data_IF_575658967079
#
_entry.id   IF_575658967079
#
_cell.length_a   1.000
_cell.length_b   1.000
_cell.length_c   1.000
_cell.angle_alpha   90.00
_cell.angle_beta   90.00
_cell.angle_gamma   90.00
#
_symmetry.space_group_name_H-M   'P 1'
#
loop_
_entity.id
_entity.type
_entity.pdbx_description
1 polymer ?
#
# COMPACT_ATOMS: atom_id res chain seq x y z
N UNK A 1 -12.26 18.08 -24.38
CA UNK A 1 -13.00 17.90 -23.99
C UNK A 1 -12.69 17.52 -21.93
N UNK A 2 -13.67 17.29 -21.57
CA UNK A 2 -13.59 17.39 -19.91
C UNK A 2 -13.08 16.14 -19.76
N UNK A 3 -12.12 16.06 -18.38
CA UNK A 3 -11.08 14.74 -18.23
C UNK A 3 -12.34 13.85 -17.85
N UNK A 4 -11.81 12.64 -17.61
CA UNK A 4 -12.59 11.00 -17.03
C UNK A 4 -11.98 10.65 -16.52
N UNK A 5 -12.54 9.99 -15.27
CA UNK A 5 -12.16 8.94 -14.37
C UNK A 5 -12.19 7.06 -14.39
N UNK A 6 -10.95 6.74 -15.03
CA UNK A 6 -11.65 5.24 -14.45
C UNK A 6 -11.43 4.27 -13.55
N UNK A 7 -12.50 3.96 -13.54
CA UNK A 7 -13.68 3.50 -12.27
C UNK A 7 -12.80 2.55 -11.76
N UNK A 8 -12.39 1.45 -12.68
CA UNK A 8 -11.38 0.38 -12.35
C UNK A 8 -9.93 0.97 -11.64
N UNK A 9 -9.34 1.79 -11.27
CA UNK A 9 -8.11 2.42 -11.27
C UNK A 9 -8.35 3.24 -9.90
N UNK A 10 -9.92 3.74 -9.64
CA UNK A 10 -9.62 4.57 -8.45
C UNK A 10 -10.55 4.28 -7.52
N UNK A 11 -9.57 4.53 -6.62
CA UNK A 11 -9.38 3.82 -5.01
C UNK A 11 -10.47 5.46 -3.97
N UNK A 12 -10.57 6.34 -5.16
CA UNK A 12 -11.95 7.17 -4.10
C UNK A 12 -10.93 7.88 -2.91
N UNK A 13 -9.68 8.47 -3.16
CA UNK A 13 -8.80 9.19 -2.39
C UNK A 13 -9.33 10.68 -1.89
N UNK A 14 -10.13 10.92 -2.82
CA UNK A 14 -10.42 12.68 -2.78
C UNK A 14 -9.60 13.88 -3.09
N UNK A 15 -8.46 13.04 -3.49
CA UNK A 15 -7.19 14.21 -3.92
C UNK A 15 -7.82 15.24 -4.96
N UNK A 16 -8.06 14.64 -6.13
CA UNK A 16 -8.93 15.44 -7.43
C UNK A 16 -10.00 16.31 -6.75
N UNK A 17 -10.28 15.91 -6.19
CA UNK A 17 -11.85 16.32 -5.89
C UNK A 17 -11.24 17.95 -4.94
N UNK A 18 -10.21 17.58 -4.46
CA UNK A 18 -9.48 18.66 -3.00
C UNK A 18 -9.11 19.75 -4.52
N UNK A 19 -8.38 19.17 -4.97
CA UNK A 19 -7.43 20.25 -5.73
C UNK A 19 -8.31 20.68 -6.96
N UNK A 20 -9.68 20.05 -7.38
CA UNK A 20 -10.63 20.80 -8.41
C UNK A 20 -11.05 21.99 -8.32
N UNK A 21 -10.16 23.19 -8.91
CA UNK A 21 -10.77 24.67 -8.49
C UNK A 21 -12.00 24.95 -8.69
N UNK A 22 -13.09 24.22 -10.05
CA UNK A 22 -14.45 24.06 -10.19
C UNK A 22 -15.26 23.42 -9.67
N UNK A 23 -14.91 22.70 -8.28
CA UNK A 23 -15.56 21.78 -7.79
C UNK A 23 -16.28 21.13 -8.47
N UNK A 24 -15.73 20.18 -9.96
CA UNK A 24 -16.26 19.33 -10.85
C UNK A 24 -16.38 18.04 -10.34
N UNK A 25 -15.46 17.56 -9.59
CA UNK A 25 -15.22 16.02 -9.04
C UNK A 25 -16.47 16.13 -7.80
N UNK A 26 -17.20 14.93 -8.27
CA UNK A 26 -18.24 14.22 -7.39
C UNK A 26 -18.37 13.08 -7.11
N UNK A 27 -19.10 12.73 -6.36
CA UNK A 27 -18.81 11.33 -5.33
C UNK A 27 -20.26 10.95 -5.59
N UNK A 28 -20.52 9.50 -6.34
CA UNK A 28 -22.20 9.14 -6.62
C UNK A 28 -21.57 7.61 -6.48
N UNK A 29 -22.36 6.70 -5.42
CA UNK A 29 -22.24 5.16 -5.28
C UNK A 29 -20.66 4.98 -4.99
N UNK A 30 -20.35 5.41 -3.94
CA UNK A 30 -19.25 5.27 -3.85
C UNK A 30 -17.39 5.82 -4.94
N UNK A 31 -17.80 5.57 -5.98
CA UNK A 31 -17.25 6.24 -7.08
C UNK A 31 -16.97 7.98 -7.23
N UNK A 32 -15.93 8.25 -7.74
CA UNK A 32 -15.41 9.96 -8.25
C UNK A 32 -16.11 10.15 -9.88
N UNK A 33 -16.38 10.90 -10.29
CA UNK A 33 -16.58 11.16 -11.61
C UNK A 33 -16.68 13.08 -11.75
N UNK A 34 -16.48 13.40 -12.84
CA UNK A 34 -15.96 14.55 -13.57
C UNK A 34 -16.99 15.16 -13.94
N UNK A 35 -17.50 16.03 -13.45
CA UNK A 35 -18.81 16.62 -14.17
C UNK A 35 -18.52 17.36 -16.03
N UNK A 36 -18.78 17.17 -16.12
CA UNK A 36 -18.37 17.74 -17.64
C UNK A 36 -18.64 18.66 -17.97
N UNK A 37 -19.79 19.46 -17.57
CA UNK A 37 -20.28 20.55 -17.31
C UNK A 37 -19.52 22.08 -16.84
N UNK A 38 -18.48 21.59 -15.56
CA UNK A 38 -17.94 22.28 -14.86
C UNK A 38 -16.55 21.88 -15.29
N UNK A 39 -16.37 21.29 -15.98
CA UNK A 39 -14.64 20.58 -15.84
C UNK A 39 -14.09 21.75 -16.91
N UNK A 40 -13.32 22.66 -16.66
CA UNK A 40 -12.47 23.52 -17.42
C UNK A 40 -11.21 23.10 -17.93
N UNK A 41 -11.22 21.54 -17.70
CA UNK A 41 -9.84 20.92 -18.32
C UNK A 41 -8.22 21.27 -17.88
N UNK A 42 -8.34 21.98 -16.43
CA UNK A 42 -6.83 22.53 -15.88
C UNK A 42 -5.88 21.47 -15.91
N UNK A 43 -6.26 20.26 -15.28
CA UNK A 43 -5.06 19.15 -15.38
C UNK A 43 -5.04 18.67 -13.70
N UNK A 44 -5.56 19.80 -12.90
CA UNK A 44 -4.40 19.64 -11.76
C UNK A 44 -5.01 18.04 -10.95
N UNK A 45 -6.27 17.56 -11.17
CA UNK A 45 -6.58 16.49 -10.62
C UNK A 45 -5.90 15.30 -11.28
N UNK A 46 -5.04 15.29 -12.76
CA UNK A 46 -4.17 14.46 -13.30
C UNK A 46 -3.12 14.25 -12.45
N UNK A 47 -2.49 15.53 -11.99
CA UNK A 47 -1.10 15.84 -11.14
C UNK A 47 -1.15 15.23 -9.74
N UNK A 48 -2.60 15.01 -9.16
CA UNK A 48 -2.65 14.28 -7.63
C UNK A 48 -3.37 13.13 -8.01
N UNK A 49 -3.33 12.60 -9.02
CA UNK A 49 -3.66 10.93 -8.94
C UNK A 49 -2.94 9.89 -8.92
N UNK A 50 -1.89 9.66 -7.92
CA UNK A 50 -1.15 8.54 -7.70
C UNK A 50 -2.00 7.52 -8.69
N UNK A 51 -3.08 6.98 -8.79
CA UNK A 51 -3.28 6.04 -9.67
C UNK A 51 -3.73 5.92 -10.93
N UNK A 52 -3.52 7.04 -11.68
CA UNK A 52 -2.98 7.90 -12.79
C UNK A 52 -4.71 7.31 -13.42
N UNK A 53 -5.63 7.32 -12.89
CA UNK A 53 -6.72 6.90 -13.57
C UNK A 53 -7.95 8.40 -13.85
N UNK A 54 -6.72 9.22 -14.14
CA UNK A 54 -7.59 10.32 -14.59
C UNK A 54 -7.05 10.80 -15.49
N UNK A 55 -7.76 10.66 -17.55
CA UNK A 55 -7.01 11.02 -18.63
C UNK A 55 -8.35 12.06 -19.44
N UNK A 56 -7.57 13.04 -20.09
CA UNK A 56 -8.36 13.21 -21.12
C UNK A 56 -8.35 12.67 -22.65
N UNK A 57 -9.90 12.29 -22.91
CA UNK A 57 -9.59 11.19 -23.97
C UNK A 57 -9.58 11.76 -25.26
N UNK A 58 -9.37 13.02 -25.53
CA UNK A 58 -8.94 13.64 -26.82
C UNK A 58 -7.24 13.83 -26.87
N UNK A 59 -6.88 13.22 -25.83
CA UNK A 59 -5.20 13.85 -25.37
C UNK A 59 -4.73 12.12 -24.66
N UNK A 60 -5.41 10.81 -25.03
CA UNK A 60 -4.92 9.57 -24.51
C UNK A 60 -3.33 9.67 -24.27
N UNK A 61 -2.59 9.11 -23.08
CA UNK A 61 -1.67 8.86 -22.77
C UNK A 61 -1.01 8.43 -24.54
N UNK A 62 0.31 8.63 -24.56
CA UNK A 62 0.74 7.28 -25.88
C UNK A 62 1.40 6.41 -25.31
N UNK A 63 0.90 5.43 -26.21
CA UNK A 63 0.92 3.98 -25.87
C UNK A 63 2.74 3.58 -26.41
N UNK A 64 3.04 2.92 -25.58
CA UNK A 64 4.83 1.71 -25.74
C UNK A 64 3.96 1.29 -27.14
N UNK A 65 5.04 1.91 -28.27
CA UNK A 65 5.40 1.29 -29.42
C UNK A 65 5.60 -1.07 -29.50
N UNK A 66 4.65 -1.62 -29.95
CA UNK A 66 5.00 -2.65 -30.15
C UNK A 66 6.45 -3.33 -30.17
N UNK A 67 7.35 -4.30 -29.29
CA UNK A 67 8.47 -4.38 -29.20
C UNK A 67 8.63 -5.55 -29.09
N UNK A 68 9.81 -5.93 -29.99
CA UNK A 68 10.63 -8.04 -29.97
C UNK A 68 10.31 -7.89 -27.72
N UNK A 69 10.13 -9.36 -27.42
CA UNK A 69 10.92 -9.73 -26.40
C UNK A 69 12.15 -8.87 -25.90
N UNK A 70 11.98 -8.30 -24.70
CA UNK A 70 13.28 -8.00 -23.92
C UNK A 70 13.81 -8.42 -22.73
N UNK A 71 15.09 -9.27 -23.15
CA UNK A 71 15.79 -10.12 -22.37
C UNK A 71 16.68 -9.22 -21.31
N UNK A 72 16.73 -8.98 -20.14
CA UNK A 72 17.32 -8.47 -18.81
C UNK A 72 17.51 -9.64 -17.98
N UNK A 73 18.95 -8.86 -16.93
CA UNK A 73 19.15 -10.08 -16.09
C UNK A 73 19.63 -8.99 -14.41
N UNK A 74 19.17 -9.65 -13.42
CA UNK A 74 19.09 -8.83 -12.46
C UNK A 74 19.71 -10.22 -11.39
N UNK A 75 20.37 -9.82 -9.88
CA UNK A 75 20.34 -10.46 -8.52
C UNK A 75 19.38 -11.05 -7.98
N UNK A 76 18.06 -10.05 -7.89
CA UNK A 76 16.76 -9.71 -7.32
C UNK A 76 16.02 -9.25 -8.15
N UNK A 77 15.05 -9.94 -8.54
CA UNK A 77 13.39 -9.26 -8.72
C UNK A 77 13.09 -8.79 -7.88
N UNK A 78 12.22 -7.59 -7.58
CA UNK A 78 11.22 -7.32 -6.43
C UNK A 78 9.75 -7.01 -7.21
N UNK A 79 8.92 -8.04 -7.00
CA UNK A 79 7.96 -7.50 -8.11
C UNK A 79 6.93 -6.67 -6.85
N UNK A 80 6.42 -5.13 -7.54
CA UNK A 80 5.69 -4.85 -6.17
C UNK A 80 6.35 -3.60 -5.65
N UNK A 81 6.24 -2.39 -6.22
CA UNK A 81 6.72 -0.85 -5.99
C UNK A 81 6.07 -0.11 -4.49
N UNK A 82 5.33 -1.09 -3.53
CA UNK A 82 4.91 -0.55 -2.35
C UNK A 82 5.71 -0.69 -1.24
N UNK A 83 5.50 -0.21 0.02
CA UNK A 83 6.24 0.05 1.15
C UNK A 83 7.38 -1.41 1.17
N UNK A 84 7.14 -2.19 1.14
CA UNK A 84 7.81 -3.72 1.36
C UNK A 84 8.81 -3.71 0.28
N UNK A 85 7.71 -3.77 -1.16
CA UNK A 85 8.83 -3.88 -2.04
C UNK A 85 10.04 -3.02 -2.14
N UNK A 86 9.71 -1.32 -2.19
CA UNK A 86 11.00 -0.26 -1.79
C UNK A 86 11.83 -0.66 -0.69
N UNK A 87 11.40 -1.20 0.38
CA UNK A 87 12.48 -1.68 1.44
C UNK A 87 13.23 -2.62 0.96
N UNK A 88 12.88 -3.52 0.04
CA UNK A 88 13.34 -4.67 -0.06
C UNK A 88 14.53 -4.48 -0.81
N UNK A 89 13.67 -3.61 -2.19
CA UNK A 89 14.79 -3.13 -3.01
C UNK A 89 16.18 -2.37 -2.36
N UNK A 90 15.84 -1.57 -1.11
CA UNK A 90 16.51 -0.14 -0.93
C UNK A 90 17.39 -1.49 -0.49
N UNK A 91 17.29 -2.44 0.64
CA UNK A 91 18.33 -3.20 1.61
C UNK A 91 19.01 -3.79 0.72
N UNK A 92 18.55 -4.39 -0.43
CA UNK A 92 19.44 -5.37 -1.57
C UNK A 92 20.61 -4.34 -2.51
N UNK A 93 19.84 -3.19 -2.59
CA UNK A 93 20.46 -2.08 -3.27
C UNK A 93 22.07 -0.99 -2.26
N UNK A 94 21.82 -1.38 -1.24
CA UNK A 94 22.52 -1.05 -0.13
C UNK A 94 23.71 -2.44 0.41
N UNK A 95 23.21 -3.70 -0.13
CA UNK A 95 24.06 -4.45 -0.36
C UNK A 95 25.35 -5.06 -1.80
N UNK A 96 24.69 -4.21 -2.29
CA UNK A 96 25.45 -3.97 -3.70
C UNK A 96 24.56 -4.94 -4.82
N UNK A 97 23.44 -5.30 -4.82
CA UNK A 97 23.02 -6.06 -5.20
C UNK A 97 22.30 -4.86 -6.89
N UNK A 98 22.56 -6.13 -7.81
CA UNK A 98 21.50 -5.44 -8.81
C UNK A 98 20.29 -5.94 -9.09
N UNK A 99 19.65 -4.95 -8.79
CA UNK A 99 18.05 -5.21 -8.56
C UNK A 99 17.20 -4.62 -9.54
N UNK A 100 16.06 -5.72 -9.96
CA UNK A 100 15.23 -4.61 -10.62
C UNK A 100 13.91 -5.08 -9.56
N UNK A 101 12.92 -3.43 -9.99
CA UNK A 101 11.16 -3.73 -9.01
C UNK A 101 10.06 -3.80 -10.50
N UNK A 102 9.47 -4.65 -10.41
CA UNK A 102 8.16 -4.34 -11.64
C UNK A 102 6.94 -3.98 -10.70
N UNK A 103 6.74 -2.98 -11.43
CA UNK A 103 5.53 -2.16 -10.95
C UNK A 103 4.67 -1.93 -11.83
N UNK A 104 3.36 -2.57 -11.80
CA UNK A 104 2.36 -2.16 -12.80
C UNK A 104 1.73 -1.26 -12.65
N UNK A 105 1.80 -0.43 -11.69
CA UNK A 105 1.09 1.44 -11.27
C UNK A 105 2.04 2.43 -12.06
N UNK A 106 2.05 3.34 -12.62
CA UNK A 106 2.81 4.15 -12.95
C UNK A 106 3.59 5.23 -11.83
N UNK A 107 3.48 4.82 -10.84
CA UNK A 107 3.96 5.01 -9.59
C UNK A 107 4.22 3.97 -8.21
N UNK A 108 5.42 4.77 -7.32
CA UNK A 108 5.76 3.69 -6.49
C UNK A 108 4.96 4.13 -5.17
N UNK A 109 4.26 2.81 -3.72
CA UNK A 109 3.88 3.55 -3.03
C UNK A 109 2.79 2.47 -2.67
N UNK A 110 1.37 2.48 -3.77
CA UNK A 110 1.00 0.65 -3.43
C UNK A 110 -0.08 1.48 -2.39
N UNK A 111 -0.49 0.78 -1.36
CA UNK A 111 -1.01 0.99 -0.01
C UNK A 111 -0.51 1.61 0.69
N UNK A 112 0.95 1.89 0.47
CA UNK A 112 0.80 2.93 1.87
C UNK A 112 0.98 3.93 1.45
N UNK A 113 0.41 4.95 0.43
CA UNK A 113 0.16 5.20 -0.32
C UNK A 113 -0.69 6.13 1.01
N UNK A 114 -1.56 5.91 1.26
CA UNK A 114 -2.89 6.26 1.98
C UNK A 114 -2.39 5.98 3.87
N UNK A 115 -0.87 5.97 3.87
CA UNK A 115 -0.56 5.95 5.48
C UNK A 115 -0.43 6.96 5.55
N UNK A 116 -0.33 7.53 7.22
CA UNK A 116 0.08 8.57 7.34
C UNK A 116 1.52 8.36 8.16
N UNK A 117 1.81 7.44 8.86
CA UNK A 117 2.68 7.25 9.30
C UNK A 117 2.88 5.88 9.08
N UNK A 118 3.91 5.31 10.29
CA UNK A 118 4.66 4.13 10.44
C UNK A 118 4.06 3.99 12.03
N UNK A 119 3.97 2.51 12.47
CA UNK A 119 3.77 2.13 13.71
C UNK A 119 5.36 1.40 13.82
N UNK A 120 5.91 2.26 15.25
CA UNK A 120 7.27 1.65 15.81
C UNK A 120 7.00 0.99 16.91
N UNK A 121 7.65 -0.33 17.33
CA UNK A 121 7.06 -1.27 18.65
C UNK A 121 8.73 -0.47 19.45
N UNK A 122 9.64 -0.18 18.69
CA UNK A 122 10.75 -0.07 19.49
C UNK A 122 11.81 0.56 18.47
N UNK A 123 12.99 1.46 18.90
CA UNK A 123 13.58 2.13 17.96
C UNK A 123 14.64 2.79 19.03
N UNK A 124 16.38 3.10 18.51
CA UNK A 124 17.01 3.77 19.06
C UNK A 124 16.33 5.32 19.43
N UNK A 125 15.27 5.78 18.75
CA UNK A 125 14.87 7.15 19.52
C UNK A 125 13.53 6.77 20.88
N UNK A 126 13.41 5.77 21.06
CA UNK A 126 12.56 5.38 21.80
C UNK A 126 13.02 5.30 23.23
N UNK A 127 14.83 4.39 22.95
CA UNK A 127 15.76 4.38 23.77
C UNK A 127 15.95 5.98 24.61
N UNK A 128 16.43 6.85 23.49
CA UNK A 128 16.57 8.17 23.52
C UNK A 128 15.87 9.24 24.70
N UNK A 129 14.62 9.02 24.23
CA UNK A 129 13.05 9.39 24.92
C UNK A 129 13.27 8.43 26.25
N UNK A 130 14.13 8.01 26.93
CA UNK A 130 14.01 6.96 27.97
C UNK A 130 12.76 6.55 28.49
N UNK A 131 12.01 6.18 27.01
CA UNK A 131 11.04 4.85 27.02
C UNK A 131 11.28 3.55 27.44
N UNK A 132 10.64 2.54 27.99
CA UNK A 132 10.93 1.33 28.26
C UNK A 132 10.73 0.44 27.52
N UNK A 133 11.44 -0.68 26.86
CA UNK A 133 10.83 -1.65 26.02
C UNK A 133 9.85 -2.39 26.33
N UNK A 134 8.90 -2.37 25.77
CA UNK A 134 7.93 -2.77 26.04
C UNK A 134 7.28 -4.13 24.52
N UNK A 135 8.10 -4.43 23.84
CA UNK A 135 7.79 -5.20 23.09
C UNK A 135 7.21 -6.74 23.07
N UNK A 136 7.92 -7.27 23.96
CA UNK A 136 7.32 -8.74 24.98
C UNK A 136 5.74 -8.54 25.05
N UNK A 137 5.56 -7.62 25.71
CA UNK A 137 4.11 -7.41 26.60
C UNK A 137 3.34 -6.89 25.43
N UNK A 138 3.50 -6.19 24.38
CA UNK A 138 2.40 -5.96 23.15
C UNK A 138 2.50 -7.35 22.25
N UNK A 139 3.55 -8.08 22.33
CA UNK A 139 3.13 -9.12 21.65
C UNK A 139 2.34 -10.26 21.97
N UNK A 140 2.25 -10.41 23.57
CA UNK A 140 1.47 -11.09 24.23
C UNK A 140 0.43 -11.00 24.09
N UNK A 141 0.06 -9.52 24.14
CA UNK A 141 -1.08 -8.67 24.30
C UNK A 141 -1.92 -8.93 22.43
N UNK A 142 -0.86 -9.25 21.35
CA UNK A 142 -1.68 -9.41 20.03
C UNK A 142 -2.11 -10.35 20.28
N UNK A 143 -1.93 -11.22 20.34
CA UNK A 143 -1.39 -13.02 20.54
C UNK A 143 -2.88 -12.81 20.85
N UNK A 144 -3.06 -12.47 22.00
CA UNK A 144 -4.67 -12.61 23.07
C UNK A 144 -5.57 -12.57 21.84
N UNK A 145 -5.40 -10.81 21.48
CA UNK A 145 -6.41 -9.98 20.17
C UNK A 145 -6.64 -11.16 19.06
N UNK A 146 -5.55 -11.48 18.27
CA UNK A 146 -6.09 -12.39 17.26
C UNK A 146 -6.33 -13.80 17.66
N UNK A 147 -6.08 -14.11 18.62
CA UNK A 147 -7.16 -15.67 19.26
C UNK A 147 -6.32 -16.67 18.56
N UNK A 148 -5.42 -16.95 18.35
CA UNK A 148 -4.56 -17.49 18.04
C UNK A 148 -4.58 -17.72 16.29
N UNK A 149 -4.98 -16.93 15.55
CA UNK A 149 -5.11 -16.40 13.94
C UNK A 149 -4.14 -15.56 13.55
N UNK A 150 -2.72 -15.78 14.02
CA UNK A 150 -1.83 -15.32 13.46
C UNK A 150 -0.38 -16.63 13.69
N UNK A 151 0.11 -16.73 12.75
CA UNK A 151 2.04 -17.53 13.16
C UNK A 151 2.67 -17.01 14.53
N UNK A 152 2.81 -17.48 15.45
CA UNK A 152 3.15 -16.83 16.23
C UNK A 152 4.90 -16.08 16.20
N UNK A 153 5.66 -17.22 15.27
CA UNK A 153 7.22 -16.87 15.32
C UNK A 153 7.15 -15.39 14.02
N UNK A 154 6.20 -15.48 13.09
CA UNK A 154 6.43 -14.34 11.90
C UNK A 154 5.78 -13.22 13.02
N UNK A 155 4.82 -13.22 13.68
CA UNK A 155 4.57 -11.88 14.68
C UNK A 155 5.79 -11.85 15.29
N UNK A 156 6.48 -12.48 15.81
CA UNK A 156 7.68 -12.12 16.91
C UNK A 156 8.40 -11.62 16.01
N UNK A 157 9.11 -12.36 14.85
CA UNK A 157 9.94 -11.21 14.06
C UNK A 157 9.43 -9.92 13.44
N UNK A 158 8.13 -9.76 13.05
CA UNK A 158 7.90 -8.29 12.75
C UNK A 158 8.40 -7.61 13.86
N UNK A 159 7.83 -7.84 15.25
CA UNK A 159 8.21 -6.94 16.30
C UNK A 159 9.98 -6.29 16.62
N UNK A 160 10.60 -7.34 16.10
CA UNK A 160 12.33 -7.63 16.23
C UNK A 160 12.62 -6.87 14.95
N UNK A 161 12.06 -7.06 13.87
CA UNK A 161 12.73 -6.48 12.52
C UNK A 161 12.39 -5.02 12.71
N UNK A 162 11.11 -4.38 13.49
CA UNK A 162 10.90 -3.18 13.29
C UNK A 162 11.68 -2.53 13.86
N UNK A 163 12.08 -2.91 14.62
CA UNK A 163 12.93 -1.55 15.84
C UNK A 163 14.71 -1.57 14.87
N UNK A 164 14.81 -3.17 14.31
CA UNK A 164 16.23 -2.90 13.10
C UNK A 164 15.98 -1.75 11.96
N UNK A 165 14.06 -2.05 11.16
CA UNK A 165 14.09 -1.04 10.08
C UNK A 165 13.69 0.47 10.50
N UNK A 166 13.50 0.62 11.71
CA UNK A 166 13.20 2.00 11.65
C UNK A 166 14.87 2.72 12.38
N UNK A 167 15.79 1.76 12.94
CA UNK A 167 17.07 2.14 13.01
C UNK A 167 17.79 2.21 11.90
N UNK A 168 17.91 1.58 10.64
CA UNK A 168 18.14 1.41 9.44
C UNK A 168 17.98 2.89 8.57
N UNK A 169 16.40 3.04 8.52
CA UNK A 169 16.12 4.20 7.84
C UNK A 169 16.46 5.03 8.74
N UNK A 170 16.89 5.29 9.32
CA UNK A 170 17.27 6.65 10.21
C UNK A 170 18.50 7.12 10.09
N UNK A 171 19.31 5.99 10.01
CA UNK A 171 21.02 5.63 9.88
C UNK A 171 21.46 5.89 8.34
N UNK A 172 20.63 5.22 7.47
CA UNK A 172 21.44 5.08 6.18
C UNK A 172 20.54 6.18 5.05
N UNK A 173 18.99 6.12 5.34
CA UNK A 173 18.06 6.95 4.54
C UNK A 173 17.36 8.21 5.45
N UNK A 174 18.14 9.15 6.24
CA UNK A 174 18.07 10.52 6.25
C UNK A 174 16.37 10.43 7.02
N UNK A 175 15.48 9.66 6.96
CA UNK A 175 14.54 9.35 7.79
C UNK A 175 14.46 10.78 8.67
N UNK A 176 15.17 11.01 9.41
CA UNK A 176 15.20 11.64 10.62
C UNK A 176 15.19 13.17 10.65
N UNK A 177 15.49 13.36 8.79
CA UNK A 177 14.83 15.00 8.59
C UNK A 177 13.48 14.89 8.42
N UNK A 178 12.64 14.09 7.93
CA UNK A 178 11.28 14.30 7.79
C UNK A 178 10.51 13.52 8.31
N UNK A 179 10.77 12.61 9.72
CA UNK A 179 9.89 12.27 10.79
C UNK A 179 10.39 12.11 12.61
N UNK A 180 9.94 12.44 12.65
CA UNK A 180 9.58 12.26 14.39
C UNK A 180 9.29 11.53 14.91
N UNK A 181 9.41 10.90 16.29
CA UNK A 181 8.64 10.41 17.55
C UNK A 181 7.36 10.73 17.53
N UNK A 182 6.26 10.02 17.58
CA UNK A 182 5.44 11.04 18.29
C UNK A 182 4.92 11.20 19.73
N UNK A 183 4.71 12.24 19.91
CA UNK A 183 4.28 12.05 21.70
C UNK A 183 3.27 11.36 22.17
N UNK A 184 2.55 10.71 21.56
CA UNK A 184 0.34 10.32 21.58
C UNK A 184 1.07 8.71 21.05
N UNK A 185 0.89 7.98 21.91
CA UNK A 185 0.53 6.38 21.19
C UNK A 185 -1.01 6.34 20.54
N UNK A 186 -0.44 5.38 19.25
CA UNK A 186 -2.07 5.69 18.59
C UNK A 186 -3.17 5.19 18.93
N UNK A 187 -4.34 5.91 18.70
CA UNK A 187 -5.10 5.71 19.76
C UNK A 187 -5.63 4.51 19.63
N UNK A 188 -4.98 3.49 19.39
CA UNK A 188 -5.53 2.14 19.15
C UNK A 188 -5.53 1.45 20.93
N UNK A 189 -5.37 2.01 21.74
CA UNK A 189 -4.93 1.34 23.01
C UNK A 189 -3.98 0.16 23.16
N UNK A 190 -3.07 0.41 22.44
CA UNK A 190 -1.88 -0.17 22.65
C UNK A 190 -1.10 0.41 23.16
N UNK A 191 -0.40 0.40 24.77
CA UNK A 191 0.58 1.08 25.26
C UNK A 191 1.95 0.70 24.90
N UNK A 192 2.75 2.10 24.41
CA UNK A 192 3.83 1.71 23.80
C UNK A 192 4.07 1.35 22.43
N UNK A 193 3.46 1.81 21.53
CA UNK A 193 2.87 2.11 20.13
C UNK A 193 2.91 3.52 20.14
N UNK A 194 4.21 3.88 18.62
CA UNK A 194 4.58 4.91 18.68
C UNK A 194 4.07 5.66 16.93
N UNK A 195 3.85 6.42 16.65
CA UNK A 195 3.37 6.65 15.13
C UNK A 195 4.13 7.37 14.69
N UNK A 196 5.37 7.68 14.13
CA UNK A 196 6.31 8.24 13.60
C UNK A 196 5.55 9.11 12.77
N UNK A 197 5.43 11.05 12.56
CA UNK A 197 4.88 11.87 12.07
C UNK A 197 5.89 12.71 10.75
N UNK A 198 5.25 12.91 9.83
CA UNK A 198 6.27 13.34 8.89
C UNK A 198 6.80 14.95 9.97
N UNK A 199 7.62 15.40 9.81
CA UNK A 199 8.14 17.00 10.44
C UNK A 199 7.26 17.84 9.40
N UNK A 200 6.53 18.39 10.73
CA UNK A 200 5.96 19.61 10.15
C UNK A 200 4.16 19.56 9.58
N UNK A 201 3.96 17.89 9.37
CA UNK A 201 2.73 17.57 9.50
C UNK A 201 1.37 17.72 10.62
N UNK A 202 0.92 18.14 10.71
CA UNK A 202 -0.57 18.24 11.19
C UNK A 202 -1.44 17.09 11.23
N UNK A 203 -2.09 16.29 12.64
CA UNK A 203 -2.54 15.21 12.46
C UNK A 203 -4.08 15.57 11.53
N UNK A 204 -4.51 16.81 11.94
CA UNK A 204 -5.90 16.91 11.54
C UNK A 204 -5.59 16.98 9.78
N UNK A 205 -4.78 17.21 9.29
CA UNK A 205 -4.51 17.09 7.66
C UNK A 205 -4.43 15.57 7.13
N UNK A 206 -4.95 14.41 8.13
CA UNK A 206 -4.99 13.24 7.21
C UNK A 206 -5.98 12.75 6.91
N UNK A 207 -6.73 13.71 5.89
CA UNK A 207 -7.69 13.09 4.90
C UNK A 207 -7.53 13.07 3.82
N UNK A 208 -6.70 12.31 3.40
CA UNK A 208 -6.13 11.82 1.69
C UNK A 208 -4.94 10.96 1.78
N UNK A 209 -4.25 10.96 0.70
CA UNK A 209 -3.26 10.06 0.51
C UNK A 209 -2.27 10.68 1.39
N UNK A 210 -2.22 9.39 2.61
CA UNK A 210 -1.25 10.03 4.21
C UNK A 210 0.51 10.49 3.71
N UNK A 211 0.65 11.43 3.80
CA UNK A 211 1.92 11.97 3.42
C UNK A 211 3.16 10.99 4.16
N UNK A 212 2.68 10.73 5.22
CA UNK A 212 3.84 9.49 6.01
C UNK A 212 4.18 8.50 5.08
N UNK A 213 3.20 7.41 4.40
CA UNK A 213 3.58 6.28 3.58
C UNK A 213 3.95 6.46 2.08
N UNK A 214 4.02 7.42 1.85
CA UNK A 214 4.07 8.08 0.24
C UNK A 214 5.84 8.90 0.58
N UNK A 215 5.78 9.37 1.18
CA UNK A 215 7.39 10.38 1.31
C UNK A 215 7.96 9.09 1.22
N UNK A 216 8.00 8.23 2.49
CA UNK A 216 8.73 6.96 2.66
C UNK A 216 9.41 6.47 1.37
N UNK A 217 7.88 6.04 0.63
CA UNK A 217 8.00 4.93 -0.57
C UNK A 217 9.32 5.95 -1.55
N UNK A 218 8.57 7.20 -1.83
CA UNK A 218 9.52 8.20 -2.96
C UNK A 218 10.87 8.48 -2.41
N UNK A 219 11.40 8.49 -1.28
CA UNK A 219 12.32 8.46 -0.77
C UNK A 219 13.06 7.60 -1.15
N UNK A 220 12.83 5.90 -0.18
CA UNK A 220 13.68 4.88 -0.68
C UNK A 220 13.77 5.11 -2.33
N UNK A 221 12.66 5.08 -3.16
CA UNK A 221 12.69 4.76 -4.39
C UNK A 221 13.80 5.85 -5.03
N UNK A 222 13.77 7.46 -4.54
CA UNK A 222 15.19 8.33 -5.05
C UNK A 222 16.03 7.49 -4.49
N UNK A 223 16.73 7.09 -3.39
CA UNK A 223 17.87 6.70 -3.07
C UNK A 223 18.34 4.94 -3.66
N UNK A 224 17.08 4.50 -4.08
CA UNK A 224 17.12 3.27 -4.72
C UNK A 224 18.24 3.43 -6.04
N UNK A 225 17.36 4.34 -6.85
CA UNK A 225 17.74 4.99 -8.11
C UNK A 225 19.23 5.54 -8.01
N UNK A 226 19.72 6.65 -7.39
CA UNK A 226 20.54 7.32 -6.99
C UNK A 226 22.25 5.64 -6.92
N UNK A 227 22.21 4.56 -6.40
CA UNK A 227 22.61 3.32 -5.99
C UNK A 227 22.44 2.30 -7.30
N UNK A 228 21.37 2.67 -8.55
CA UNK A 228 21.83 2.40 -9.64
C UNK A 228 20.27 1.27 -10.33
N UNK A 229 20.14 1.33 -9.09
CA UNK A 229 18.99 0.31 -9.33
C UNK A 229 17.63 0.46 -10.25
N UNK A 230 17.02 -0.48 -10.77
CA UNK A 230 16.06 -0.18 -11.86
C UNK A 230 14.64 -0.03 -11.40
N UNK A 231 13.37 0.59 -12.21
CA UNK A 231 12.33 0.38 -11.79
C UNK A 231 11.75 0.62 -12.78
N UNK A 232 10.85 -1.13 -13.30
CA UNK A 232 10.21 -0.81 -14.29
C UNK A 232 8.30 -0.49 -13.99
N UNK A 233 7.80 0.37 -14.63
CA UNK A 233 6.46 1.26 -14.03
C UNK A 233 5.92 0.55 -15.01
N UNK A 234 4.37 0.20 -14.77
CA UNK A 234 3.24 -0.21 -15.49
C UNK A 234 3.57 -1.60 -16.31
N UNK A 235 4.60 -2.43 -15.61
CA UNK A 235 5.20 -3.55 -16.65
C UNK A 235 4.71 -4.33 -14.99
N UNK A 236 3.27 -4.97 -15.45
CA UNK A 236 3.26 -6.53 -14.23
C UNK A 236 3.73 -7.55 -14.42
N UNK A 237 4.44 -8.32 -13.24
CA UNK A 237 5.25 -9.87 -13.69
C UNK A 237 3.51 -10.35 -13.71
N UNK A 238 4.10 -11.05 -14.47
CA UNK A 238 2.98 -11.91 -15.22
C UNK A 238 3.40 -13.62 -14.40
N UNK A 239 4.39 -14.43 -14.20
CA UNK A 239 5.06 -15.58 -14.17
C UNK A 239 6.31 -15.38 -13.78
N UNK A 240 6.36 -16.78 -12.67
CA UNK A 240 7.39 -16.74 -11.83
C UNK A 240 8.04 -18.07 -12.74
N UNK A 241 9.49 -17.84 -13.53
CA UNK A 241 10.07 -18.47 -13.97
C UNK A 241 11.39 -20.06 -12.97
N UNK A 242 10.91 -20.84 -13.10
CA UNK A 242 11.60 -22.30 -12.18
C UNK A 242 12.70 -23.03 -13.19
N UNK A 243 13.72 -23.06 -12.95
CA UNK A 243 14.42 -24.68 -13.37
C UNK A 243 13.44 -25.97 -13.30
N UNK A 244 14.46 -26.36 -13.71
CA UNK A 244 14.23 -28.50 -13.82
C UNK A 244 14.34 -28.70 -12.92
N UNK A 245 14.83 -27.78 -11.74
CA UNK A 245 14.92 -28.67 -10.18
C UNK A 245 13.95 -27.65 -9.30
N UNK A 246 13.10 -27.23 -10.30
CA UNK A 246 12.03 -26.19 -9.03
C UNK A 246 12.58 -25.01 -8.38
N UNK A 247 13.99 -24.21 -8.68
CA UNK A 247 14.71 -23.40 -8.07
C UNK A 247 14.02 -22.30 -9.05
N UNK A 248 14.04 -20.84 -8.33
CA UNK A 248 13.67 -19.55 -9.08
C UNK A 248 15.12 -19.27 -9.90
N UNK A 249 14.26 -19.23 -11.58
CA UNK A 249 15.03 -18.97 -12.36
C UNK A 249 14.84 -17.37 -13.24
N UNK A 250 13.74 -16.93 -12.91
CA UNK A 250 13.62 -15.55 -13.41
C UNK A 250 12.02 -15.54 -13.30
N UNK A 251 11.62 -14.24 -13.97
CA UNK A 251 10.45 -13.41 -14.24
C UNK A 251 9.83 -12.93 -14.99
N UNK A 252 8.48 -13.26 -15.80
CA UNK A 252 8.08 -12.67 -17.04
C UNK A 252 7.21 -11.64 -16.64
N UNK A 253 7.49 -10.74 -16.93
CA UNK A 253 6.43 -9.12 -17.04
C UNK A 253 6.17 -9.09 -18.48
N UNK A 254 5.15 -7.89 -18.25
CA UNK A 254 4.80 -7.63 -20.05
C UNK A 254 4.56 -6.47 -19.18
N UNK A 255 5.01 -4.63 -20.42
CA UNK A 255 4.24 -4.04 -20.52
C UNK A 255 3.32 -3.76 -21.07
N UNK A 256 2.88 -2.42 -22.03
CA UNK A 256 1.94 -2.03 -23.20
C UNK A 256 2.74 -2.37 -24.40
N UNK A 257 3.75 -2.51 -24.58
CA UNK A 257 4.90 -3.31 -25.88
C UNK A 257 5.44 -4.43 -25.83
N UNK A 258 4.95 -4.68 -25.00
CA UNK A 258 5.38 -6.94 -24.89
C UNK A 258 5.55 -7.22 -24.01
N UNK A 259 6.16 -8.62 -24.04
CA UNK A 259 6.63 -8.99 -23.55
C UNK A 259 8.15 -8.96 -22.47
N UNK A 260 8.56 -8.96 -21.12
CA UNK A 260 10.00 -8.68 -20.62
C UNK A 260 10.65 -10.11 -20.11
N UNK A 261 11.23 -10.63 -20.58
CA UNK A 261 12.10 -11.51 -19.37
C UNK A 261 12.83 -11.10 -19.03
N UNK A 262 13.26 -11.96 -17.73
CA UNK A 262 14.19 -11.56 -16.45
C UNK A 262 14.67 -12.11 -15.51
N UNK A 263 16.00 -12.53 -16.35
CA UNK A 263 16.63 -13.88 -15.77
C UNK A 263 17.29 -13.32 -13.97
N UNK A 264 17.12 -14.46 -13.29
CA UNK A 264 17.48 -13.77 -11.53
C UNK A 264 17.42 -14.95 -11.01
N UNK A 265 18.45 -15.18 -9.97
CA UNK A 265 18.16 -16.47 -8.97
C UNK A 265 17.11 -16.49 -7.72
N UNK A 266 16.25 -14.81 -7.32
CA UNK A 266 15.83 -14.79 -6.53
C UNK A 266 14.94 -13.52 -6.75
N UNK A 267 13.33 -13.53 -6.13
CA UNK A 267 12.21 -12.66 -6.68
C UNK A 267 11.64 -12.48 -5.49
N UNK A 268 11.06 -11.56 -4.91
CA UNK A 268 10.28 -11.22 -3.64
C UNK A 268 9.32 -10.86 -4.27
N UNK A 269 7.99 -11.42 -3.55
CA UNK A 269 6.52 -10.80 -3.65
C UNK A 269 6.36 -9.80 -2.99
N UNK A 270 6.15 -8.69 -3.24
CA UNK A 270 5.83 -7.61 -2.64
C UNK A 270 4.38 -6.93 -3.11
N UNK A 271 3.46 -7.61 -3.73
CA UNK A 271 2.41 -6.71 -4.18
C UNK A 271 1.11 -7.01 -3.44
N UNK A 272 1.55 -6.89 -2.26
CA UNK A 272 0.27 -6.05 -1.60
C UNK A 272 -0.94 -7.10 -1.08
N UNK A 273 -2.28 -7.12 -1.03
CA UNK A 273 -3.34 -7.58 -1.07
C UNK A 273 -4.26 -7.99 -1.97
N UNK A 274 -5.08 -8.68 -2.03
CA UNK A 274 -5.89 -8.87 -2.65
C UNK A 274 -7.70 -8.19 -2.79
N UNK A 275 -7.45 -6.88 -1.60
CA UNK A 275 -8.52 -6.81 -1.69
C UNK A 275 -9.97 -6.07 -2.85
N UNK A 276 -8.71 -5.91 -4.28
CA UNK A 276 -9.97 -5.15 -5.12
C UNK A 276 -10.01 -6.51 -6.02
N UNK A 277 -9.69 -7.96 -5.87
CA UNK A 277 -9.88 -8.35 -6.91
C UNK A 277 -11.61 -9.23 -6.15
N UNK A 278 -12.02 -9.43 -6.80
CA UNK A 278 -13.83 -10.06 -6.46
C UNK A 278 -13.45 -11.36 -6.00
N UNK A 279 -13.12 -12.63 -6.87
CA UNK A 279 -12.81 -13.72 -7.09
C UNK A 279 -11.93 -14.20 -5.60
N UNK A 280 -10.63 -13.70 -5.86
CA UNK A 280 -10.33 -13.86 -4.45
C UNK A 280 -10.93 -13.20 -3.05
N UNK A 281 -11.47 -12.15 -2.66
CA UNK A 281 -12.38 -12.39 -1.78
C UNK A 281 -13.76 -12.95 -1.58
N UNK A 282 -14.13 -13.23 -2.59
CA UNK A 282 -15.23 -14.41 -2.90
C UNK A 282 -14.98 -15.27 -1.90
N UNK A 283 -13.08 -15.95 -2.78
CA UNK A 283 -12.70 -17.13 -1.97
C UNK A 283 -12.05 -17.43 -0.74
N UNK A 284 -11.71 -16.10 0.16
CA UNK A 284 -11.24 -15.90 1.41
C UNK A 284 -12.13 -15.14 2.15
N UNK A 285 -12.79 -14.17 1.81
CA UNK A 285 -13.81 -13.27 2.55
C UNK A 285 -15.10 -13.41 2.32
N UNK A 286 -16.08 -14.45 2.01
CA UNK A 286 -17.21 -14.33 1.44
C UNK A 286 -17.61 -13.42 2.04
N UNK A 287 -18.03 -13.11 3.37
CA UNK A 287 -18.51 -12.31 4.04
C UNK A 287 -18.89 -10.98 3.62
N UNK A 288 -17.81 -10.36 3.02
CA UNK A 288 -17.91 -9.03 2.59
C UNK A 288 -19.12 -8.52 1.05
N UNK A 289 -18.93 -9.90 0.76
CA UNK A 289 -19.83 -9.68 -0.54
C UNK A 289 -21.39 -10.26 -0.40
N UNK A 290 -21.31 -10.57 0.41
CA UNK A 290 -23.00 -11.30 1.37
C UNK A 290 -23.96 -9.97 1.06
N UNK A 291 -24.02 -8.94 1.21
CA UNK A 291 -24.67 -7.84 1.02
C UNK A 291 -24.58 -7.16 -0.39
N UNK A 292 -24.41 -7.44 -1.02
CA UNK A 292 -23.65 -6.78 -2.59
C UNK A 292 -24.81 -6.72 -3.20
N UNK A 293 -24.79 -5.12 -3.58
CA UNK A 293 -26.03 -4.74 -4.19
C UNK A 293 -26.93 -3.47 -3.09
N UNK A 294 -26.45 -3.59 -1.24
CA UNK A 294 -27.31 -2.78 -0.54
C UNK A 294 -26.33 -1.78 -0.24
N UNK A 295 -24.73 -2.41 0.31
CA UNK A 295 -23.93 -1.36 0.83
C UNK A 295 -22.65 -1.27 0.27
N UNK A 296 -22.28 -0.56 -1.38
CA UNK A 296 -21.07 -0.90 -1.92
C UNK A 296 -19.58 -0.61 -0.58
N UNK A 297 -19.08 -1.73 -0.49
CA UNK A 297 -17.81 -1.57 0.31
C UNK A 297 -16.52 -1.03 -0.48
N UNK A 298 -16.51 -0.08 0.62
CA UNK A 298 -15.01 1.16 0.18
C UNK A 298 -13.87 0.25 0.49
N UNK A 299 -13.20 -0.14 -0.76
CA UNK A 299 -12.05 -0.64 -0.99
C UNK A 299 -10.96 1.03 -0.46
N UNK A 300 -10.47 0.74 0.42
CA UNK A 300 -9.13 1.99 0.87
C UNK A 300 -8.00 0.70 0.85
N UNK A 301 -7.13 0.94 -0.80
CA UNK A 301 -6.20 -0.03 -1.03
C UNK A 301 -5.66 0.65 -2.56
N UNK A 302 -4.45 0.26 -2.35
CA UNK A 302 -4.00 0.73 -3.84
C UNK A 302 -4.63 -0.10 -5.23
N UNK A 303 -4.56 0.70 -6.08
CA UNK A 303 -5.38 0.26 -7.60
C UNK A 303 -4.72 -1.09 -7.70
N UNK A 304 -3.83 -1.09 -7.44
CA UNK A 304 -2.70 -2.66 -7.74
C UNK A 304 -3.45 -3.67 -7.12
N UNK A 305 -3.93 -3.66 -5.77
CA UNK A 305 -3.82 -4.58 -4.79
C UNK A 305 -5.00 -5.67 -5.79
N UNK A 306 -5.20 -6.29 -6.26
CA UNK A 306 -5.26 -7.48 -6.70
C UNK A 306 -5.05 -9.12 -6.81
N UNK A 307 -3.91 -9.01 -5.80
CA UNK A 307 -3.55 -10.54 -5.00
C UNK A 307 -2.58 -11.16 -6.58
N UNK A 308 -2.42 -10.83 -7.05
CA UNK A 308 -1.19 -11.17 -8.46
C UNK A 308 -0.24 -12.07 -7.86
N UNK A 309 0.17 -11.39 -6.96
CA UNK A 309 1.54 -12.65 -6.25
C UNK A 309 1.58 -13.72 -5.48
N UNK A 310 -0.43 -13.58 -4.89
CA UNK A 310 -0.79 -14.52 -4.34
C UNK A 310 -1.46 -15.85 -5.88
N UNK A 311 -1.67 -15.59 -6.67
CA UNK A 311 -1.69 -16.49 -7.90
C UNK A 311 -0.62 -16.94 -8.73
N UNK A 312 0.13 -16.17 -8.42
CA UNK A 312 1.72 -16.70 -9.27
C UNK A 312 2.38 -17.58 -7.89
N UNK A 313 2.62 -17.39 -6.82
CA UNK A 313 2.46 -17.97 -6.12
C UNK A 313 1.72 -19.64 -5.63
N UNK A 314 0.65 -19.59 -5.99
CA UNK A 314 -0.46 -20.58 -6.30
C UNK A 314 -0.10 -21.46 -7.51
N UNK A 315 0.53 -20.78 -8.39
CA UNK A 315 0.72 -21.49 -9.83
C UNK A 315 2.31 -22.56 -9.48
N UNK A 316 3.20 -22.39 -8.50
CA UNK A 316 4.48 -22.53 -8.39
C UNK A 316 4.23 -23.88 -6.85
N UNK A 317 2.86 -24.20 -6.39
CA UNK A 317 2.40 -25.08 -5.52
C UNK A 317 2.32 -24.63 -4.45
N UNK A 318 2.99 -23.12 -3.80
CA UNK A 318 2.72 -22.49 -2.84
C UNK A 318 1.57 -22.43 -1.85
N UNK A 319 1.39 -22.99 -0.28
CA UNK A 319 0.30 -23.26 0.61
C UNK A 319 0.12 -21.13 0.78
N UNK A 320 -1.32 -21.28 0.85
CA UNK A 320 -2.14 -20.29 1.25
C UNK A 320 -2.51 -20.25 2.69
N UNK A 321 -1.80 -19.42 3.92
CA UNK A 321 -2.72 -19.92 5.14
C UNK A 321 -2.78 -18.43 5.69
N UNK A 322 -3.73 -18.17 6.47
CA UNK A 322 -4.06 -17.28 7.44
C UNK A 322 -4.94 -16.22 6.95
N UNK A 323 -5.16 -16.30 5.38
CA UNK A 323 -6.01 -15.61 4.61
C UNK A 323 -7.25 -15.63 4.42
N UNK A 324 -8.24 -16.51 5.03
CA UNK A 324 -9.77 -16.52 5.95
C UNK A 324 -9.58 -15.83 6.62
N UNK A 325 -8.70 -15.79 7.68
CA UNK A 325 -8.97 -15.78 9.16
C UNK A 325 -8.98 -13.69 9.56
N UNK A 326 -8.89 -12.95 8.71
CA UNK A 326 -9.39 -11.40 9.15
C UNK A 326 -8.75 -10.75 7.88
N UNK A 327 -9.19 -9.79 7.73
CA UNK A 327 -9.32 -8.72 7.33
C UNK A 327 -9.15 -7.14 7.72
N UNK A 328 -8.58 -6.77 8.45
CA UNK A 328 -7.91 -5.18 8.88
C UNK A 328 -8.83 -4.49 7.88
N UNK A 329 -9.64 -4.10 7.48
CA UNK A 329 -10.35 -2.64 6.92
C UNK A 329 -10.95 -1.64 7.30
N UNK A 330 -10.61 -0.39 6.36
CA UNK A 330 -11.14 0.92 6.72
C UNK A 330 -12.48 0.72 6.34
N UNK A 331 -13.15 0.81 7.53
CA UNK A 331 -15.38 1.27 7.33
C UNK A 331 -15.28 1.48 6.36
N UNK A 332 -16.76 1.83 5.59
CA UNK A 332 -17.23 2.45 4.57
C UNK A 332 -17.15 3.84 5.18
N UNK A 333 -17.37 4.65 4.26
CA UNK A 333 -16.94 6.08 4.32
C UNK A 333 -18.23 6.61 4.26
N UNK A 334 -19.38 7.07 4.97
CA UNK A 334 -20.53 7.36 4.90
C UNK A 334 -20.54 9.47 4.97
N UNK A 335 -20.80 10.04 4.05
CA UNK A 335 -20.63 11.32 3.67
C UNK A 335 -21.29 12.48 4.56
N UNK A 336 -20.93 13.12 5.03
CA UNK A 336 -20.24 13.93 4.21
C UNK A 336 -18.96 14.72 4.58
N UNK A 337 -18.28 13.53 5.47
CA UNK A 337 -16.84 14.19 6.42
C UNK A 337 -16.09 11.85 6.15
N UNK A 338 -15.58 11.68 6.07
CA UNK A 338 -15.00 10.70 6.00
C UNK A 338 -14.61 10.07 7.64
N UNK A 339 -15.21 9.41 8.25
CA UNK A 339 -15.05 8.63 9.30
C UNK A 339 -13.90 7.51 8.73
N UNK A 340 -12.90 7.40 9.34
CA UNK A 340 -11.64 6.14 9.32
C UNK A 340 -12.64 5.56 10.51
N UNK A 341 -13.01 4.38 10.15
CA UNK A 341 -13.33 3.22 11.20
C UNK A 341 -12.54 2.41 10.85
N UNK A 342 -11.17 2.10 11.81
CA UNK A 342 -10.87 0.80 11.97
C UNK A 342 -11.73 -0.55 12.37
N UNK A 343 -12.32 -1.05 11.92
CA UNK A 343 -12.47 -2.48 12.09
C UNK A 343 -11.64 -3.61 11.94
N UNK A 344 -11.51 -3.71 13.29
CA UNK A 344 -10.62 -4.87 13.92
C UNK A 344 -11.27 -5.84 14.25
N UNK A 345 -11.53 -7.03 13.03
CA UNK A 345 -12.19 -7.86 13.38
C UNK A 345 -11.36 -8.93 14.64
N UNK A 346 -12.48 -9.07 15.68
CA UNK A 346 -11.34 -9.89 16.99
C UNK A 346 -12.41 -11.09 17.24
N UNK A 347 -12.46 -12.34 16.63
CA UNK A 347 -13.13 -13.15 16.85
C UNK A 347 -14.44 -13.12 16.28
N UNK A 348 -15.64 -14.11 16.58
CA UNK A 348 -17.02 -13.69 16.51
C UNK A 348 -17.31 -12.10 17.05
N UNK A 349 -16.52 -11.23 17.15
CA UNK A 349 -17.20 -9.99 17.77
C UNK A 349 -16.32 -8.68 16.93
N UNK A 350 -16.76 -8.01 16.47
CA UNK A 350 -16.41 -7.09 15.60
C UNK A 350 -16.67 -5.87 16.83
N UNK A 351 -15.00 -5.65 16.78
CA UNK A 351 -15.05 -4.10 17.70
C UNK A 351 -14.59 -2.83 16.48
N UNK A 352 -15.80 -2.39 16.22
CA UNK A 352 -15.86 -0.74 16.08
C UNK A 352 -15.12 0.32 17.39
N UNK A 353 -13.92 0.32 16.68
CA UNK A 353 -13.09 1.43 17.34
C UNK A 353 -13.75 2.95 16.76
N UNK A 354 -14.34 3.63 17.80
CA UNK A 354 -14.40 5.10 17.04
C UNK A 354 -13.53 6.08 17.49
N UNK A 355 -13.12 7.11 16.60
CA UNK A 355 -11.92 8.23 17.80
C UNK A 355 -13.22 8.91 17.88
N UNK A 356 -12.89 9.35 19.51
CA UNK A 356 -13.76 10.03 20.27
C UNK A 356 -14.11 11.43 19.83
N UNK A 357 -13.28 11.63 18.76
CA UNK A 357 -13.27 13.07 18.05
C UNK A 357 -14.24 13.30 16.63
N UNK A 358 -14.58 12.39 15.98
CA UNK A 358 -14.65 12.21 14.99
C UNK A 358 -16.09 11.79 14.62
N UNK A 359 -17.12 11.83 15.98
CA UNK A 359 -18.70 11.56 15.89
C UNK A 359 -19.09 12.52 17.05
N UNK A 360 -19.50 14.14 16.59
CA UNK A 360 -20.57 14.34 17.21
C UNK A 360 -21.57 14.22 16.45
N UNK A 361 -23.01 12.95 16.96
CA UNK A 361 -24.24 13.37 16.43
C UNK A 361 -24.63 14.58 16.19
N UNK A 362 -25.15 15.29 15.51
CA UNK A 362 -25.92 16.37 15.32
C UNK A 362 -27.45 15.19 15.59
N UNK A 363 -27.84 15.19 16.29
CA UNK A 363 -29.29 14.63 17.23
C UNK A 363 -30.35 15.82 16.29
N UNK A 364 -30.64 14.95 15.26
CA UNK A 364 -32.11 15.90 14.92
C UNK A 364 -32.34 14.91 14.33
#
# INVERSE_FOLDING_TARGET
MPYVINQAYCSACHQCRMECPMHAIRMKNAKYWIDPEKCISCGKCVKVCHNGCISNPEKPAPKLSPHAPIEKTADLVVVGAGAAGMVAAAKAADAGKKVIVLEKMHEVGGSAWYAAGFCCHWSKWHEAAGAKDKRKKEYERFLKMVDGNVNPKLLWRMFEANAEFIDWMIDEHDLASAYKLAKTPMGLGLEGTFEWERAGTRIDKMIGPGEGGWYMTTHLRDDFLKKGGEILYKTPAKHILTDENGAVSGVIAQDEGGEIRITCPAVIIATGCFSRNKELMNRFQPMFYQNEGKDPIHIFAGAGSNGDGILMCEELGADIDYVNRRVNMFGPMRHPYPCVSLNIALGNRAICLRAPWVCRRSAR
#
